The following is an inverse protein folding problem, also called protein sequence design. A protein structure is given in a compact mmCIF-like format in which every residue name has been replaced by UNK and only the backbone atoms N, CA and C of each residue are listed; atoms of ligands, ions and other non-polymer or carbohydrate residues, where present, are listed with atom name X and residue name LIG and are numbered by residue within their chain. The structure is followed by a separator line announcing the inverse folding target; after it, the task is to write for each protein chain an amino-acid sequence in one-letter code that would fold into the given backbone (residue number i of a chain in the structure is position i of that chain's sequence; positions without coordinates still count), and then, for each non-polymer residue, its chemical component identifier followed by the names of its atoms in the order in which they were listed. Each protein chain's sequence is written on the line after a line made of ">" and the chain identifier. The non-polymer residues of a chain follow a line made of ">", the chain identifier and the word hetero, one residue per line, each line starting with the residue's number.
data_IF_695683568106
#
_entry.id   IF_695683568106
#
_cell.length_a   1.000
_cell.length_b   1.000
_cell.length_c   1.000
_cell.angle_alpha   90.00
_cell.angle_beta   90.00
_cell.angle_gamma   90.00
#
_symmetry.space_group_name_H-M   'P 1'
#
loop_
_entity.id
_entity.type
_entity.pdbx_description
1 polymer ?
#
# COMPACT_ATOMS: atom_id res chain seq x y z
N UNK A 1 -15.92 1.81 0.81
CA UNK A 1 -14.94 1.34 1.92
C UNK A 1 -15.27 -0.53 1.31
N UNK A 2 -13.19 -0.70 1.87
CA UNK A 2 -13.37 -2.53 0.76
C UNK A 2 -14.24 -3.08 1.65
N UNK A 3 -15.16 -4.39 1.62
CA UNK A 3 -15.43 -5.54 2.33
C UNK A 3 -14.22 -5.88 3.08
N UNK A 4 -14.46 -6.65 4.51
CA UNK A 4 -13.25 -7.13 5.33
C UNK A 4 -12.61 -8.26 4.62
N UNK A 5 -11.54 -7.70 4.66
CA UNK A 5 -10.41 -8.97 4.20
C UNK A 5 -9.43 -9.57 5.29
N UNK A 6 -8.78 -10.25 4.68
CA UNK A 6 -7.18 -10.90 5.47
C UNK A 6 -6.16 -10.49 4.24
N UNK A 7 -6.35 -9.69 2.84
CA UNK A 7 -5.53 -9.87 2.13
C UNK A 7 -5.80 -8.02 1.15
N UNK A 8 -4.72 -7.49 0.88
CA UNK A 8 -5.09 -6.46 -0.30
C UNK A 8 -3.50 -6.50 -1.06
N UNK A 9 -3.74 -6.40 -2.58
CA UNK A 9 -2.18 -6.30 -3.37
C UNK A 9 -2.37 -4.90 -3.71
N UNK A 10 -1.32 -4.25 -3.89
CA UNK A 10 -0.93 -2.98 -4.69
C UNK A 10 0.43 -3.58 -5.33
N UNK A 11 -0.32 -2.64 -6.77
CA UNK A 11 0.40 -2.93 -7.92
C UNK A 11 1.04 -0.95 -8.73
N UNK A 12 2.49 -0.62 -8.20
CA UNK A 12 2.39 -0.12 -9.34
C UNK A 12 3.27 -0.45 -10.40
N UNK A 13 2.62 0.04 -11.68
CA UNK A 13 3.62 -0.22 -12.67
C UNK A 13 4.79 0.47 -13.11
N UNK A 14 4.61 1.79 -12.94
CA UNK A 14 5.09 2.77 -13.33
C UNK A 14 6.32 2.40 -12.69
N UNK A 15 6.50 2.38 -10.99
CA UNK A 15 8.01 1.83 -10.47
C UNK A 15 8.55 0.43 -10.58
N UNK A 16 7.19 -0.39 -11.03
CA UNK A 16 7.60 -2.04 -11.44
C UNK A 16 7.49 -2.69 -9.76
N UNK A 17 6.70 -2.33 -8.80
CA UNK A 17 6.38 -2.81 -7.54
C UNK A 17 5.16 -3.39 -7.63
N UNK A 18 4.90 -4.90 -7.30
CA UNK A 18 4.07 -5.61 -6.85
C UNK A 18 4.11 -6.03 -4.86
N UNK A 19 2.97 -5.33 -4.13
CA UNK A 19 3.22 -5.95 -2.91
C UNK A 19 1.77 -6.14 -1.97
N UNK A 20 1.96 -6.69 -1.56
CA UNK A 20 0.63 -7.76 -0.35
C UNK A 20 0.90 -6.93 0.85
N UNK A 21 -0.50 -7.04 1.66
CA UNK A 21 -0.49 -7.15 2.94
C UNK A 21 -1.43 -8.19 3.10
N UNK A 22 -0.97 -9.37 4.12
CA UNK A 22 -1.66 -9.86 4.66
C UNK A 22 -2.00 -10.25 6.05
N UNK A 23 -2.87 -10.31 6.87
CA UNK A 23 -3.67 -10.16 8.05
C UNK A 23 -3.88 -11.19 8.84
N UNK A 24 -3.49 -11.17 9.98
CA UNK A 24 -3.67 -12.72 10.88
C UNK A 24 -5.04 -12.88 10.99
N UNK A 25 -6.07 -11.44 10.90
CA UNK A 25 -7.30 -11.51 11.29
C UNK A 25 -7.91 -10.93 10.34
N UNK A 26 -8.72 -11.04 9.51
CA UNK A 26 -9.68 -10.32 8.81
C UNK A 26 -10.22 -9.22 9.70
N UNK A 27 -10.12 -8.29 8.54
CA UNK A 27 -10.12 -6.73 9.41
C UNK A 27 -11.00 -5.38 8.06
N UNK A 28 -11.33 -4.63 8.57
CA UNK A 28 -11.42 -3.59 7.06
C UNK A 28 -10.27 -2.59 6.40
N UNK A 29 -10.19 -2.15 5.23
CA UNK A 29 -9.15 -1.70 4.68
C UNK A 29 -9.94 -0.24 4.61
N UNK A 30 -9.20 0.56 5.20
CA UNK A 30 -9.25 2.23 4.27
C UNK A 30 -7.80 2.59 3.05
N UNK A 31 -8.81 3.19 2.38
CA UNK A 31 -7.70 3.35 1.41
C UNK A 31 -8.23 5.05 0.84
N UNK A 32 -6.82 5.97 0.76
CA UNK A 32 -7.31 7.65 0.26
C UNK A 32 -5.94 7.54 -0.21
N UNK A 33 -5.90 8.66 -1.17
CA UNK A 33 -4.63 9.12 -1.85
C UNK A 33 -4.21 10.35 -0.74
N UNK A 34 -2.87 10.01 -0.96
CA UNK A 34 -1.62 11.67 -0.19
C UNK A 34 -1.58 12.25 -1.56
N UNK A 35 -2.71 13.28 -0.81
CA UNK A 35 -2.14 14.64 -2.04
C UNK A 35 -1.36 15.99 -1.96
N UNK A 36 -0.87 16.36 -2.46
CA UNK A 36 -0.01 18.00 -2.34
C UNK A 36 -0.93 19.28 -2.89
N UNK A 37 -0.87 19.94 -2.72
CA UNK A 37 -1.72 21.16 -3.12
C UNK A 37 -0.46 21.74 -4.46
N UNK A 38 -0.75 21.75 -5.07
CA UNK A 38 0.68 22.41 -6.15
C UNK A 38 0.22 23.93 -6.74
N UNK A 39 1.24 24.78 -7.25
CA UNK A 39 0.54 25.96 -7.77
C UNK A 39 1.63 26.03 -8.73
N UNK A 40 0.77 26.02 -10.01
CA UNK A 40 1.29 26.59 -11.22
C UNK A 40 0.51 27.88 -11.88
N UNK A 41 0.86 27.93 -13.16
CA UNK A 41 0.84 28.93 -13.97
C UNK A 41 -0.67 28.89 -14.35
N UNK A 42 -1.35 27.66 -14.03
CA UNK A 42 -2.85 27.06 -14.46
C UNK A 42 -3.55 27.31 -13.14
N UNK A 43 -3.19 27.52 -11.78
CA UNK A 43 -3.52 27.63 -10.72
C UNK A 43 -3.03 26.43 -9.75
N UNK A 44 -3.94 26.19 -8.41
CA UNK A 44 -4.19 25.11 -7.61
C UNK A 44 -4.51 24.19 -8.32
N UNK A 45 -3.60 22.65 -7.80
CA UNK A 45 -4.08 21.53 -8.57
C UNK A 45 -4.05 21.07 -7.34
N UNK A 46 -4.54 19.49 -7.29
CA UNK A 46 -4.13 18.43 -6.25
C UNK A 46 -3.02 17.42 -7.11
N UNK A 47 -2.06 17.58 -6.28
CA UNK A 47 -0.98 15.98 -7.11
C UNK A 47 -1.10 14.98 -6.27
N UNK A 48 -1.47 13.50 -6.97
CA UNK A 48 -0.76 12.11 -5.51
C UNK A 48 0.36 12.17 -5.49
N UNK A 49 0.77 11.55 -4.47
CA UNK A 49 2.23 11.14 -3.54
C UNK A 49 1.81 10.00 -3.63
N UNK A 50 0.96 9.12 -3.35
CA UNK A 50 0.93 7.99 -3.27
C UNK A 50 -0.23 7.38 -2.76
N UNK A 51 -0.89 6.18 -2.07
CA UNK A 51 -1.91 5.62 -1.47
C UNK A 51 -1.14 5.56 -0.02
N UNK A 52 -2.55 5.85 1.19
CA UNK A 52 -2.63 5.09 2.21
C UNK A 52 -3.57 3.52 2.54
N UNK A 53 -2.77 2.70 3.42
CA UNK A 53 -3.32 1.85 3.12
C UNK A 53 -3.55 1.09 4.68
N UNK A 54 -4.79 1.20 5.24
CA UNK A 54 -4.65 1.08 6.66
C UNK A 54 -5.67 0.14 7.07
N UNK A 55 -5.08 -1.12 7.41
CA UNK A 55 -6.03 -1.81 8.31
C UNK A 55 -6.36 -1.42 9.25
N UNK A 56 -7.84 -2.12 9.71
CA UNK A 56 -8.67 -1.51 10.65
C UNK A 56 -9.48 -2.71 11.73
N UNK A 57 -9.30 -2.96 12.50
CA UNK A 57 -10.52 -3.86 13.61
C UNK A 57 -11.33 -3.42 14.47
N UNK A 58 -12.37 -4.05 14.66
CA UNK A 58 -13.54 -3.65 16.03
C UNK A 58 -12.96 -5.28 16.44
N UNK A 59 -12.88 -5.03 17.84
CA UNK A 59 -12.72 -6.14 18.87
C UNK A 59 -12.57 -5.79 19.74
N UNK A 60 -12.97 -6.77 21.14
CA UNK A 60 -12.81 -7.11 22.10
C UNK A 60 -11.85 -7.73 22.81
N UNK A 61 -11.18 -7.57 23.38
CA UNK A 61 -9.96 -8.14 24.31
C UNK A 61 -10.39 -9.53 24.93
N UNK A 62 -9.85 -10.32 24.72
CA UNK A 62 -9.69 -11.96 25.71
C UNK A 62 -9.97 -11.90 27.29
N UNK A 63 -10.30 -12.66 27.59
CA UNK A 63 -9.85 -12.73 29.48
C UNK A 63 -8.16 -12.42 29.72
N UNK A 64 -7.12 -12.75 29.04
CA UNK A 64 -6.04 -12.04 28.78
C UNK A 64 -5.84 -10.71 28.68
N UNK A 65 -6.93 -9.84 28.68
CA UNK A 65 -6.59 -8.39 28.03
C UNK A 65 -5.86 -8.14 27.17
N UNK A 66 -5.75 -8.87 26.33
CA UNK A 66 -4.65 -9.02 24.94
C UNK A 66 -5.79 -9.16 23.51
N UNK A 67 -5.26 -8.29 22.55
CA UNK A 67 -5.42 -8.67 21.29
C UNK A 67 -4.24 -8.31 20.56
N UNK A 68 -4.10 -9.20 19.65
CA UNK A 68 -3.08 -9.46 18.96
C UNK A 68 -3.55 -9.59 17.15
N UNK A 69 -2.88 -9.12 15.70
CA UNK A 69 -2.97 -9.31 14.77
C UNK A 69 -1.04 -9.32 13.88
N UNK A 70 -1.43 -10.22 13.08
CA UNK A 70 0.08 -10.28 12.68
C UNK A 70 -0.04 -9.62 10.85
N UNK A 71 0.92 -8.73 10.72
CA UNK A 71 0.41 -8.19 9.53
C UNK A 71 2.12 -8.53 8.56
N UNK A 72 1.85 -8.99 7.65
CA UNK A 72 2.67 -9.48 6.51
C UNK A 72 2.76 -8.91 5.76
N UNK A 73 3.56 -8.09 5.03
CA UNK A 73 4.18 -6.82 4.37
C UNK A 73 4.88 -8.03 3.23
N UNK A 74 4.79 -8.37 1.80
CA UNK A 74 5.36 -9.18 1.13
C UNK A 74 5.52 -7.76 -0.04
N UNK A 75 6.74 -7.58 -0.80
CA UNK A 75 7.28 -6.91 -1.41
C UNK A 75 8.14 -7.57 -2.94
N UNK A 76 7.69 -7.84 -4.02
CA UNK A 76 8.37 -7.76 -5.27
C UNK A 76 8.92 -6.70 -6.02
N UNK A 77 10.56 -6.73 -6.27
CA UNK A 77 10.77 -5.37 -7.29
C UNK A 77 11.57 -5.88 -8.28
N UNK A 78 10.81 -7.28 -8.71
CA UNK A 78 11.48 -8.27 -9.74
C UNK A 78 11.73 -6.78 -11.43
N UNK A 79 10.40 -6.73 -11.40
CA UNK A 79 10.57 -5.66 -12.51
C UNK A 79 11.54 -4.27 -12.85
N UNK A 80 11.27 -3.84 -11.23
CA UNK A 80 12.04 -2.64 -11.40
C UNK A 80 13.41 -3.02 -11.18
N UNK A 81 13.94 -4.03 -10.52
CA UNK A 81 15.33 -4.95 -10.66
C UNK A 81 15.60 -5.18 -12.28
N UNK A 82 14.90 -6.02 -13.11
CA UNK A 82 15.13 -5.94 -14.44
C UNK A 82 15.33 -4.46 -15.46
N UNK A 83 14.55 -3.72 -15.34
CA UNK A 83 14.50 -3.04 -15.86
C UNK A 83 15.96 -1.75 -15.97
N UNK A 84 16.23 -1.90 -14.21
CA UNK A 84 17.61 -1.07 -14.00
C UNK A 84 19.00 -1.83 -14.95
N UNK A 85 18.72 -3.34 -14.70
CA UNK A 85 20.01 -4.48 -15.15
C UNK A 85 20.02 -3.56 -17.17
N UNK A 86 18.63 -3.98 -17.74
CA UNK A 86 18.26 -3.39 -18.84
C UNK A 86 19.10 -2.21 -19.39
N UNK A 87 19.33 -1.24 -18.33
CA UNK A 87 19.71 0.41 -18.92
C UNK A 87 21.11 0.11 -18.78
N UNK A 88 21.17 -1.14 -17.95
CA UNK A 88 23.09 -0.72 -17.35
C UNK A 88 23.62 -1.52 -18.72
N UNK A 89 22.85 -2.53 -19.05
CA UNK A 89 23.10 -3.31 -20.33
C UNK A 89 23.58 -2.55 -21.64
N UNK A 90 22.44 -1.64 -21.84
CA UNK A 90 22.15 -0.61 -22.57
C UNK A 90 23.21 0.75 -23.14
N UNK A 91 24.13 0.78 -21.74
CA UNK A 91 25.34 1.95 -21.79
C UNK A 91 26.63 0.90 -22.05
#
# INVERSE_FOLDING_TARGET
>A
ALEETDRIGLVDEWLGLDVSLDLSQTGGIWTFPIETVSNSEGGFEAVHQGCVVVPHWKFTANDSGTWQVKILLTLDTSIAQARALAEVAAR
#
